data_IF_182166616908
#
_entry.id   IF_182166616908
#
_cell.length_a   1.000
_cell.length_b   1.000
_cell.length_c   1.000
_cell.angle_alpha   90.00
_cell.angle_beta   90.00
_cell.angle_gamma   90.00
#
_symmetry.space_group_name_H-M   'P 1'
#
loop_
_entity.id
_entity.type
_entity.pdbx_description
1 polymer ?
#
# COMPACT_ATOMS: atom_id res chain seq x y z
N UNK A 1 18.09 1.73 -9.15
CA UNK A 1 18.85 2.36 -8.10
C UNK A 1 18.67 2.19 -6.78
N UNK A 2 17.39 2.52 -6.29
CA UNK A 2 16.99 2.68 -4.79
C UNK A 2 16.66 1.57 -3.95
N UNK A 3 15.85 0.86 -4.68
CA UNK A 3 15.55 -0.63 -4.47
C UNK A 3 17.02 -1.72 -4.24
N UNK A 4 17.83 -1.52 -4.95
CA UNK A 4 19.28 -2.40 -4.69
C UNK A 4 20.23 -1.75 -3.31
N UNK A 5 19.50 -0.84 -3.20
CA UNK A 5 20.90 0.05 -1.90
C UNK A 5 19.96 -0.18 -0.93
N UNK A 6 18.02 -0.73 -0.62
CA UNK A 6 17.88 -0.69 0.21
C UNK A 6 18.07 -2.21 0.84
N UNK A 7 17.87 -3.33 -0.39
CA UNK A 7 18.33 -5.09 -0.26
C UNK A 7 19.53 -4.71 0.66
N UNK A 8 20.78 -4.19 0.19
CA UNK A 8 22.23 -3.65 0.36
C UNK A 8 22.22 -3.60 2.13
N UNK A 9 21.32 -2.51 2.24
CA UNK A 9 20.65 -2.09 3.54
C UNK A 9 21.09 -3.46 4.16
N UNK A 10 19.80 -3.49 4.43
CA UNK A 10 19.04 -4.20 4.98
C UNK A 10 19.94 -5.99 5.17
N UNK A 11 20.24 -6.66 4.57
CA UNK A 11 21.63 -7.74 3.95
C UNK A 11 22.59 -7.58 5.20
N UNK A 12 23.40 -6.04 5.10
CA UNK A 12 24.69 -5.64 5.27
C UNK A 12 24.15 -5.01 7.13
N UNK A 13 23.01 -4.49 7.55
CA UNK A 13 22.80 -4.35 8.66
C UNK A 13 22.11 -5.23 9.18
N UNK A 14 21.72 -6.62 8.89
CA UNK A 14 20.74 -7.66 9.43
C UNK A 14 19.44 -6.89 10.24
N UNK A 15 18.64 -6.28 8.96
CA UNK A 15 17.75 -5.54 10.01
C UNK A 15 16.50 -5.67 9.16
N UNK A 16 15.43 -5.44 9.65
CA UNK A 16 13.82 -5.74 9.02
C UNK A 16 13.75 -3.98 8.33
N UNK A 17 12.97 -4.19 7.44
CA UNK A 17 12.63 -2.31 7.33
C UNK A 17 11.27 -2.62 6.85
N UNK A 18 10.81 -1.22 7.16
CA UNK A 18 8.86 -1.20 6.77
C UNK A 18 9.12 -0.09 5.57
N UNK A 19 8.85 0.38 4.74
CA UNK A 19 8.38 1.30 3.92
C UNK A 19 7.31 1.50 3.06
N UNK A 20 7.27 3.23 2.07
CA UNK A 20 5.46 2.71 1.34
C UNK A 20 6.17 3.25 0.35
N UNK A 21 5.77 2.44 -0.75
CA UNK A 21 5.82 2.78 -2.57
C UNK A 21 4.58 2.00 -2.93
N UNK A 22 4.36 3.03 -4.05
CA UNK A 22 3.23 2.63 -4.94
C UNK A 22 3.44 0.79 -5.63
N UNK A 23 2.69 0.05 -5.32
CA UNK A 23 2.33 -1.04 -6.08
C UNK A 23 2.09 -1.13 -7.23
N UNK A 24 2.33 -1.48 -8.10
CA UNK A 24 1.75 -1.82 -9.97
C UNK A 24 1.41 -3.51 -10.00
N UNK A 25 -0.01 -3.76 -10.36
CA UNK A 25 -0.53 -5.17 -10.52
C UNK A 25 -0.59 -5.51 -11.90
N UNK A 26 0.11 -5.79 -13.23
CA UNK A 26 -0.94 -6.22 -13.61
C UNK A 26 -1.22 -7.51 -14.61
N UNK A 27 -1.96 -7.35 -15.33
CA UNK A 27 -2.61 -9.29 -15.43
C UNK A 27 -4.28 -9.15 -15.59
N UNK A 28 -4.47 -8.22 -15.40
CA UNK A 28 -6.21 -8.13 -14.57
C UNK A 28 -6.83 -8.37 -16.38
N UNK A 29 -8.31 -9.13 -16.50
CA UNK A 29 -9.04 -9.37 -17.68
C UNK A 29 -9.22 -8.04 -18.17
N UNK A 30 -9.44 -6.88 -17.91
CA UNK A 30 -9.36 -5.61 -18.52
C UNK A 30 -8.44 -5.05 -19.16
N UNK A 31 -7.34 -5.55 -18.96
CA UNK A 31 -6.12 -4.97 -19.27
C UNK A 31 -5.09 -3.74 -18.70
N UNK A 32 -6.08 -3.11 -17.56
CA UNK A 32 -5.77 -2.24 -16.82
C UNK A 32 -5.31 -2.40 -15.95
N UNK A 33 -3.74 -1.60 -15.35
CA UNK A 33 -2.95 -1.59 -14.60
C UNK A 33 -3.72 -1.43 -12.75
N UNK A 34 -4.15 -1.92 -12.13
CA UNK A 34 -4.11 -1.80 -10.44
C UNK A 34 -2.73 -1.08 -9.99
N UNK A 35 -2.99 0.34 -9.44
CA UNK A 35 -1.87 0.68 -9.01
C UNK A 35 -2.39 0.72 -7.37
N UNK A 36 -1.61 0.60 -6.30
CA UNK A 36 -2.13 0.47 -5.05
C UNK A 36 -1.47 1.33 -4.31
N UNK A 37 -1.70 2.17 -3.10
CA UNK A 37 -0.50 2.75 -2.07
C UNK A 37 -0.35 1.53 -1.07
N UNK A 38 0.69 1.11 -1.27
CA UNK A 38 1.33 0.04 -0.44
C UNK A 38 2.44 0.07 0.51
N UNK A 39 2.28 -0.66 1.56
CA UNK A 39 3.62 -0.41 2.32
C UNK A 39 3.70 -2.09 2.58
N UNK A 40 5.59 -2.12 2.55
CA UNK A 40 6.41 -3.57 2.10
C UNK A 40 7.04 -3.60 3.49
N UNK A 41 7.08 -5.02 3.95
CA UNK A 41 8.02 -5.49 4.93
C UNK A 41 9.11 -6.03 4.14
N UNK A 42 10.19 -5.91 4.48
CA UNK A 42 11.27 -6.43 3.58
C UNK A 42 12.02 -7.31 4.84
N UNK A 43 12.24 -8.33 4.65
CA UNK A 43 13.14 -9.53 5.45
C UNK A 43 14.56 -8.81 5.97
N UNK A 44 16.04 -9.55 6.19
CA UNK A 44 17.19 -9.68 6.01
C UNK A 44 17.63 -9.97 4.95
N UNK A 45 17.07 -11.11 4.33
CA UNK A 45 17.53 -11.69 3.21
C UNK A 45 17.51 -10.88 1.62
N UNK A 46 16.64 -9.31 1.93
CA UNK A 46 15.99 -8.60 1.36
C UNK A 46 14.92 -9.23 0.28
N UNK A 47 14.36 -10.05 0.85
CA UNK A 47 12.96 -10.32 0.34
C UNK A 47 11.80 -9.64 0.93
N UNK A 48 11.52 -9.29 -0.04
CA UNK A 48 9.09 -8.60 0.62
C UNK A 48 8.83 -10.04 1.21
N UNK A 49 8.75 -9.74 2.49
CA UNK A 49 8.18 -10.86 3.11
C UNK A 49 6.43 -10.69 3.46
N UNK A 50 5.97 -9.30 3.17
CA UNK A 50 4.62 -9.11 3.64
C UNK A 50 4.31 -7.50 2.54
N UNK A 51 3.15 -7.70 2.34
CA UNK A 51 2.37 -6.13 1.32
C UNK A 51 1.13 -5.42 1.97
N UNK A 52 1.38 -4.74 2.17
CA UNK A 52 -0.19 -3.87 3.31
C UNK A 52 -0.46 -3.06 1.95
N UNK A 53 -1.79 -3.12 1.30
CA UNK A 53 -2.46 -2.15 0.36
C UNK A 53 -3.46 -1.05 1.42
N UNK A 54 -3.28 0.23 1.17
CA UNK A 54 -4.19 0.83 1.55
C UNK A 54 -5.78 0.38 1.04
N UNK A 55 -6.73 0.36 2.28
CA UNK A 55 -7.77 0.55 2.12
C UNK A 55 -8.79 1.33 2.16
N UNK A 56 -8.58 2.62 2.77
CA UNK A 56 -9.46 3.65 3.02
C UNK A 56 -8.63 4.61 2.48
N UNK A 57 -8.96 4.79 0.75
CA UNK A 57 -8.89 5.75 -0.15
C UNK A 57 -9.41 7.34 0.32
N UNK A 58 -7.89 8.56 0.22
CA UNK A 58 -9.02 9.75 0.62
C UNK A 58 -9.77 9.98 -0.42
N UNK A 59 -11.09 10.54 -0.89
CA UNK A 59 -11.87 11.08 -1.42
C UNK A 59 -11.42 12.16 -2.24
N UNK A 60 -10.99 12.43 -3.70
CA UNK A 60 -10.64 13.43 -4.19
C UNK A 60 -9.19 13.76 -4.48
N UNK A 61 -8.23 13.05 -3.85
CA UNK A 61 -7.04 12.97 -3.06
C UNK A 61 -6.39 11.57 -4.21
N UNK A 62 -6.81 10.45 -3.98
CA UNK A 62 -6.74 8.84 -3.88
C UNK A 62 -7.48 8.40 -4.89
N UNK A 63 -8.80 9.02 -5.07
CA UNK A 63 -9.51 8.23 -6.22
C UNK A 63 -10.95 9.76 -6.38
N UNK A 64 -11.70 9.97 -7.56
CA UNK A 64 -12.83 10.41 -7.73
C UNK A 64 -13.92 9.80 -7.33
N UNK A 65 -14.54 10.04 -6.39
CA UNK A 65 -15.92 9.40 -6.05
C UNK A 65 -17.17 9.80 -7.41
N UNK A 66 -17.80 9.25 -8.17
CA UNK A 66 -18.64 8.77 -8.76
C UNK A 66 -17.93 8.94 -10.60
N UNK A 67 -16.83 9.05 -10.48
CA UNK A 67 -15.76 8.96 -12.03
C UNK A 67 -16.90 8.56 -13.15
N UNK A 68 -17.57 7.66 -12.47
CA UNK A 68 -17.90 6.58 -14.20
C UNK A 68 -19.79 7.12 -13.80
N UNK A 69 -20.33 8.08 -13.55
CA UNK A 69 -21.45 9.07 -13.70
C UNK A 69 -21.10 10.36 -14.28
N UNK A 70 -19.90 11.12 -13.56
CA UNK A 70 -19.47 12.44 -13.70
C UNK A 70 -18.01 12.38 -14.26
N UNK A 71 -18.25 12.11 -15.13
CA UNK A 71 -16.74 11.91 -16.15
C UNK A 71 -15.71 13.58 -16.30
N UNK A 72 -16.80 14.63 -16.11
CA UNK A 72 -15.76 15.63 -16.57
C UNK A 72 -15.73 16.04 -15.15
N UNK A 73 -15.76 15.52 -13.91
CA UNK A 73 -14.26 15.55 -12.85
C UNK A 73 -13.22 15.53 -12.88
N UNK A 74 -12.98 14.49 -13.55
CA UNK A 74 -11.51 14.03 -14.31
C UNK A 74 -11.09 15.15 -14.42
N UNK A 75 -11.67 16.19 -14.91
CA UNK A 75 -10.90 17.22 -16.13
C UNK A 75 -10.39 18.47 -14.84
N UNK A 76 -11.72 18.86 -13.98
CA UNK A 76 -11.56 19.94 -12.61
C UNK A 76 -10.78 19.32 -11.90
N UNK A 77 -10.42 18.17 -11.34
CA UNK A 77 -9.94 17.89 -10.32
C UNK A 77 -8.67 17.06 -10.42
N UNK A 78 -7.45 17.53 -9.91
CA UNK A 78 -5.89 17.32 -9.77
C UNK A 78 -5.09 16.48 -9.37
N UNK A 79 -6.30 15.31 -9.61
CA UNK A 79 -5.43 13.65 -9.40
C UNK A 79 -5.20 12.83 -10.55
N UNK A 80 -3.80 12.44 -9.97
CA UNK A 80 -3.07 12.08 -11.18
C UNK A 80 -3.48 11.09 -11.69
N UNK A 81 -4.43 10.00 -11.11
CA UNK A 81 -5.24 8.52 -11.23
C UNK A 81 -5.41 8.18 -10.11
N UNK A 82 -6.72 7.11 -10.04
CA UNK A 82 -7.58 7.03 -8.92
C UNK A 82 -6.75 5.27 -8.34
N UNK A 83 -5.90 5.47 -7.23
CA UNK A 83 -5.77 3.99 -6.76
C UNK A 83 -6.79 3.30 -6.44
N UNK A 84 -6.28 1.66 -6.77
CA UNK A 84 -7.20 0.66 -6.20
C UNK A 84 -7.17 0.43 -4.58
N UNK A 85 -8.27 0.56 -4.28
CA UNK A 85 -8.66 0.23 -2.50
C UNK A 85 -7.81 -1.56 -2.37
N UNK A 86 -7.40 -1.51 -1.12
CA UNK A 86 -6.95 -2.68 -0.70
C UNK A 86 -7.86 -3.60 -0.33
N UNK A 87 -7.79 -4.87 -0.11
CA UNK A 87 -9.18 -5.72 0.22
C UNK A 87 -9.21 -6.28 1.50
N UNK A 88 -7.79 -6.17 2.30
CA UNK A 88 -7.67 -7.38 3.45
C UNK A 88 -6.64 -6.47 4.56
N UNK A 89 -6.72 -6.51 5.94
CA UNK A 89 -5.92 -6.21 6.56
C UNK A 89 -4.81 -6.99 6.60
N UNK A 90 -3.05 -6.68 6.78
CA UNK A 90 -2.10 -7.62 7.38
C UNK A 90 -1.10 -7.53 7.99
N UNK A 91 -0.60 -8.75 8.68
CA UNK A 91 0.20 -8.44 9.61
C UNK A 91 1.40 -8.46 9.27
N UNK A 92 2.23 -7.79 9.63
CA UNK A 92 3.25 -7.53 9.71
C UNK A 92 4.24 -8.61 10.80
N UNK A 93 4.87 -9.73 10.27
CA UNK A 93 5.27 -10.67 11.15
C UNK A 93 7.07 -10.45 11.26
N UNK A 94 7.07 -9.08 12.48
CA UNK A 94 8.90 -8.70 12.36
C UNK A 94 9.18 -10.42 13.11
N UNK A 95 9.90 -11.43 12.97
CA UNK A 95 10.51 -12.34 13.47
C UNK A 95 9.53 -13.70 14.49
N UNK A 96 9.51 -13.94 15.26
CA UNK A 96 8.59 -14.36 16.24
C UNK A 96 7.76 -13.93 17.04
N UNK A 97 8.05 -12.61 17.42
CA UNK A 97 8.52 -12.05 18.58
C UNK A 97 7.38 -10.19 18.51
N UNK A 98 7.52 -10.12 17.20
CA UNK A 98 6.85 -8.64 16.95
C UNK A 98 5.62 -8.79 15.77
N UNK A 99 4.51 -8.27 16.09
CA UNK A 99 3.48 -8.17 15.08
C UNK A 99 3.09 -7.01 14.89
N UNK A 100 2.96 -6.04 13.82
CA UNK A 100 2.46 -4.62 13.18
C UNK A 100 1.78 -4.87 12.60
N UNK A 101 0.51 -4.06 12.60
CA UNK A 101 -0.61 -4.12 11.41
C UNK A 101 -0.12 -2.18 10.70
N UNK A 102 0.13 -2.24 9.50
CA UNK A 102 0.47 -1.00 9.01
C UNK A 102 -0.98 -0.33 9.18
N UNK A 103 -0.56 0.85 9.13
CA UNK A 103 -2.04 2.15 8.65
C UNK A 103 -1.29 3.12 7.65
N UNK A 104 -2.05 3.38 6.71
CA UNK A 104 -1.56 4.21 5.89
C UNK A 104 -2.00 5.57 5.90
N UNK A 105 -1.52 6.80 6.27
CA UNK A 105 -1.76 8.31 6.39
C UNK A 105 -3.22 8.07 6.54
N UNK A 106 -4.26 8.66 5.96
CA UNK A 106 -6.06 8.84 6.61
C UNK A 106 -6.50 7.67 7.29
N UNK A 107 -5.77 6.58 7.16
CA UNK A 107 -6.13 5.11 8.00
C UNK A 107 -6.12 5.13 9.73
N UNK A 108 -5.21 5.85 9.64
CA UNK A 108 -5.14 6.08 11.77
C UNK A 108 -6.20 6.72 12.03
N UNK A 109 -7.22 7.63 11.50
CA UNK A 109 -8.76 7.90 12.16
C UNK A 109 -9.81 7.36 11.44
N UNK A 110 -9.55 5.76 11.45
CA UNK A 110 -10.65 5.39 10.97
C UNK A 110 -10.35 3.64 12.45
N UNK A 111 -10.92 3.73 13.66
CA UNK A 111 -10.61 2.69 14.65
C UNK A 111 -10.78 0.96 14.46
N UNK A 112 -11.83 1.21 13.06
CA UNK A 112 -12.19 0.02 12.76
C UNK A 112 -10.68 -0.84 11.86
N UNK A 113 -10.14 0.04 11.56
CA UNK A 113 -9.17 -0.80 10.47
C UNK A 113 -7.44 -0.78 11.73
N UNK A 114 -7.63 -0.39 12.80
CA UNK A 114 -6.62 -0.80 13.92
C UNK A 114 -6.33 -2.19 14.50
N UNK A 115 -8.17 -2.07 14.52
CA UNK A 115 -7.77 -4.02 14.87
C UNK A 115 -7.85 -4.96 14.00
N UNK A 116 -7.17 -5.75 14.32
CA UNK A 116 -7.49 -6.95 13.10
C UNK A 116 -8.69 -7.64 14.01
N UNK A 117 -9.91 -8.18 12.47
CA UNK A 117 -10.88 -8.96 13.04
C UNK A 117 -10.34 -10.33 13.76
N UNK A 118 -11.31 -11.05 14.57
CA UNK A 118 -10.95 -12.21 15.27
C UNK A 118 -10.99 -13.06 13.88
#
# INVERSE_FOLDING_TARGET
MFFLALIDFVHTNNVWIIFGADEVELGYPDNKPRVYNAAFLMDPSGKISSIYRKRRLVPFGEFIPLEQQLPFLKKVIPVPGSFTPGSYPVVFRIKTTHNTNPLICFEDTFPDLARIPP
#
